data_IF_211250143984
#
_entry.id   IF_211250143984
#
_cell.length_a   1.000
_cell.length_b   1.000
_cell.length_c   1.000
_cell.angle_alpha   90.00
_cell.angle_beta   90.00
_cell.angle_gamma   90.00
#
_symmetry.space_group_name_H-M   'P 1'
#
loop_
_entity.id
_entity.type
_entity.pdbx_description
1 polymer ?
#
# COMPACT_ATOMS: atom_id res chain seq x y z
N UNK A 1 -22.23 -3.80 13.44
CA UNK A 1 -22.91 -2.75 13.00
C UNK A 1 -21.85 -1.50 11.63
N UNK A 2 -22.34 -1.26 10.58
CA UNK A 2 -21.57 -0.04 10.09
C UNK A 2 -22.59 1.21 10.28
N UNK A 3 -21.76 2.35 11.67
CA UNK A 3 -21.43 3.43 11.52
C UNK A 3 -21.13 4.30 10.78
N UNK A 4 -21.28 5.40 10.30
CA UNK A 4 -20.70 6.33 9.55
C UNK A 4 -20.94 7.67 10.20
N UNK A 5 -19.72 8.26 10.79
CA UNK A 5 -19.51 9.77 11.51
C UNK A 5 -19.79 10.75 9.84
N UNK A 6 -19.15 10.58 8.80
CA UNK A 6 -18.94 11.96 7.88
C UNK A 6 -19.15 10.64 6.35
N UNK A 7 -19.41 11.43 5.26
CA UNK A 7 -19.12 11.00 3.86
C UNK A 7 -19.23 12.41 3.16
N UNK A 8 -17.78 12.40 2.27
CA UNK A 8 -18.17 13.42 1.27
C UNK A 8 -17.32 13.11 0.38
N UNK A 9 -17.17 13.78 -0.89
CA UNK A 9 -16.60 13.51 -2.11
C UNK A 9 -15.61 14.84 -1.76
N UNK A 10 -14.26 14.08 -1.80
CA UNK A 10 -12.91 14.75 -1.76
C UNK A 10 -12.84 16.03 -2.92
N UNK A 11 -12.02 16.93 -3.07
CA UNK A 11 -12.06 18.05 -4.02
C UNK A 11 -10.77 17.21 -5.22
N UNK A 12 -10.71 17.45 -6.33
CA UNK A 12 -10.45 16.94 -7.60
C UNK A 12 -9.04 17.48 -7.75
N UNK A 13 -8.01 16.95 -8.06
CA UNK A 13 -6.52 17.83 -8.35
C UNK A 13 -7.30 18.24 -9.86
N UNK A 14 -6.56 19.33 -10.16
CA UNK A 14 -6.97 20.22 -11.23
C UNK A 14 -6.67 19.22 -12.44
N UNK A 15 -5.48 18.96 -12.45
CA UNK A 15 -4.21 18.25 -13.63
C UNK A 15 -5.61 16.84 -14.29
N UNK A 16 -6.97 16.10 -13.53
CA UNK A 16 -7.09 14.90 -13.84
C UNK A 16 -8.60 15.51 -14.73
N UNK A 17 -8.87 14.55 -15.93
CA UNK A 17 -10.15 15.46 -16.60
C UNK A 17 -11.29 15.37 -16.30
N UNK A 18 -12.27 16.19 -16.30
CA UNK A 18 -13.68 16.18 -15.26
C UNK A 18 -14.45 14.88 -15.89
N UNK A 19 -14.20 13.48 -16.56
CA UNK A 19 -14.92 12.28 -16.26
C UNK A 19 -14.17 11.50 -16.11
N UNK A 20 -13.53 11.88 -15.07
CA UNK A 20 -13.01 11.26 -13.71
C UNK A 20 -13.98 10.75 -12.37
N UNK A 21 -14.23 10.73 -11.87
CA UNK A 21 -14.98 10.48 -10.71
C UNK A 21 -14.16 10.44 -9.55
N UNK A 22 -15.04 11.68 -8.53
CA UNK A 22 -14.19 12.27 -7.38
C UNK A 22 -14.76 10.76 -6.26
N UNK A 23 -12.90 11.17 -5.97
CA UNK A 23 -13.23 10.00 -4.65
C UNK A 23 -14.01 10.29 -3.26
N UNK A 24 -14.32 9.62 -2.72
CA UNK A 24 -15.42 9.61 -1.71
C UNK A 24 -14.32 9.09 -0.35
N UNK A 25 -14.53 10.33 1.03
CA UNK A 25 -13.97 10.38 2.16
C UNK A 25 -14.89 9.65 2.75
N UNK A 26 -15.01 8.16 3.49
CA UNK A 26 -15.44 7.72 4.58
C UNK A 26 -15.20 7.59 5.93
N UNK A 27 -15.66 8.39 6.71
CA UNK A 27 -15.29 8.37 8.47
C UNK A 27 -15.93 7.24 9.08
N UNK A 28 -15.20 6.15 9.46
CA UNK A 28 -16.41 5.24 10.29
C UNK A 28 -16.33 5.12 11.40
N UNK A 29 -17.25 5.64 12.45
CA UNK A 29 -17.62 5.76 13.90
C UNK A 29 -16.44 4.67 14.64
N UNK A 30 -16.44 3.57 14.44
CA UNK A 30 -15.03 2.41 15.02
C UNK A 30 -14.81 1.79 13.93
N UNK A 31 -13.03 2.59 14.67
CA UNK A 31 -12.10 1.67 14.12
C UNK A 31 -11.85 0.27 13.66
N UNK A 32 -12.57 -1.06 14.45
CA UNK A 32 -12.56 -1.69 13.80
C UNK A 32 -13.46 -2.39 13.32
N UNK A 33 -14.50 -1.30 13.04
CA UNK A 33 -15.10 -1.33 11.34
C UNK A 33 -14.67 -1.87 10.24
N UNK A 34 -13.94 -0.01 10.47
CA UNK A 34 -13.18 0.44 9.50
C UNK A 34 -11.98 -0.80 8.77
N UNK A 35 -11.17 -1.70 9.83
CA UNK A 35 -10.26 -2.65 9.63
C UNK A 35 -10.64 -3.42 8.83
N UNK A 36 -12.18 -4.11 9.28
CA UNK A 36 -13.01 -5.51 9.03
C UNK A 36 -13.42 -5.27 7.06
N UNK A 37 -13.76 -4.06 7.28
CA UNK A 37 -14.04 -3.47 5.76
C UNK A 37 -12.83 -3.47 5.01
N UNK A 38 -11.92 -3.18 5.33
CA UNK A 38 -10.59 -3.21 4.67
C UNK A 38 -10.18 -4.29 4.19
N UNK A 39 -10.05 -5.22 5.21
CA UNK A 39 -9.67 -6.49 5.41
C UNK A 39 -10.59 -7.46 4.54
N UNK A 40 -11.54 -7.33 4.44
CA UNK A 40 -12.81 -8.33 3.85
C UNK A 40 -12.56 -7.91 2.28
N UNK A 41 -12.87 -6.72 2.04
CA UNK A 41 -12.17 -6.21 0.45
C UNK A 41 -11.12 -6.59 -0.36
N UNK A 42 -9.69 -6.58 0.63
CA UNK A 42 -8.98 -7.64 0.17
C UNK A 42 -8.70 -9.19 0.21
N UNK A 43 -9.43 -9.66 0.94
CA UNK A 43 -9.49 -10.89 1.12
C UNK A 43 -10.35 -11.38 -0.36
N UNK A 44 -11.34 -10.57 -0.91
CA UNK A 44 -11.71 -10.84 -2.01
C UNK A 44 -11.61 -10.05 -3.12
N UNK A 45 -9.94 -9.71 -2.91
CA UNK A 45 -9.23 -9.56 -4.17
C UNK A 45 -9.24 -7.62 -4.75
N UNK A 46 -10.13 -7.17 -3.64
CA UNK A 46 -10.06 -5.74 -3.85
C UNK A 46 -10.99 -4.86 -4.87
N UNK A 47 -11.74 -5.69 -5.17
CA UNK A 47 -13.00 -5.60 -6.00
C UNK A 47 -14.04 -5.80 -5.90
N UNK A 48 -15.60 -5.06 -6.53
CA UNK A 48 -16.77 -5.37 -6.01
C UNK A 48 -16.99 -6.22 -7.33
N UNK A 49 -17.92 -7.03 -7.56
CA UNK A 49 -18.60 -7.82 -8.26
C UNK A 49 -19.64 -7.02 -9.09
N UNK A 50 -20.53 -6.18 -8.62
CA UNK A 50 -21.21 -5.64 -9.45
C UNK A 50 -20.41 -3.73 -9.82
N UNK A 51 -19.53 -3.58 -8.91
CA UNK A 51 -18.60 -2.19 -9.05
C UNK A 51 -17.31 -2.68 -9.01
N UNK A 52 -16.86 -3.06 -10.04
CA UNK A 52 -14.87 -3.67 -10.36
C UNK A 52 -14.47 -2.89 -10.72
N UNK A 53 -14.83 -1.61 -10.79
CA UNK A 53 -14.07 0.03 -11.23
C UNK A 53 -13.87 0.54 -9.75
N UNK A 54 -14.78 0.02 -8.75
CA UNK A 54 -14.77 0.54 -7.23
C UNK A 54 -13.61 0.07 -6.49
N UNK A 55 -12.19 0.97 -6.17
CA UNK A 55 -11.62 0.62 -5.12
C UNK A 55 -11.37 0.94 -3.88
N UNK A 56 -11.64 0.35 -2.48
CA UNK A 56 -11.92 0.74 -1.35
C UNK A 56 -10.35 0.76 -0.77
N UNK A 57 -9.82 2.07 -0.62
CA UNK A 57 -8.39 2.38 0.46
C UNK A 57 -8.19 3.07 1.50
N UNK A 58 -7.34 2.83 2.13
CA UNK A 58 -6.95 3.31 3.51
C UNK A 58 -6.91 4.71 3.54
N UNK A 59 -7.38 5.66 4.34
CA UNK A 59 -6.92 7.41 3.91
C UNK A 59 -5.91 7.22 4.76
N UNK A 60 -4.51 7.61 4.25
CA UNK A 60 -3.00 7.48 5.16
C UNK A 60 -2.42 8.89 4.32
N UNK A 61 -1.68 9.46 5.38
CA UNK A 61 -1.57 10.76 5.78
C UNK A 61 0.10 11.03 4.47
N UNK A 62 0.54 11.73 4.13
CA UNK A 62 1.44 12.06 3.18
C UNK A 62 3.05 12.01 4.06
N UNK A 63 2.96 12.14 5.25
CA UNK A 63 4.03 11.95 5.94
C UNK A 63 4.04 10.45 6.22
N UNK A 64 3.19 9.75 6.73
CA UNK A 64 3.45 8.28 6.50
C UNK A 64 3.51 7.15 5.51
N UNK A 65 3.05 8.26 4.29
CA UNK A 65 3.74 7.43 3.08
C UNK A 65 4.80 7.66 2.67
N UNK A 66 5.73 8.89 2.84
CA UNK A 66 6.95 9.21 2.81
C UNK A 66 7.62 8.03 4.03
N UNK A 67 7.44 8.34 4.88
CA UNK A 67 7.89 7.32 5.78
C UNK A 67 8.62 5.81 5.76
N UNK A 68 7.19 4.97 4.77
CA UNK A 68 7.07 4.07 3.97
C UNK A 68 7.43 3.80 3.19
N UNK A 69 7.92 4.82 1.85
CA UNK A 69 8.80 4.95 0.96
C UNK A 69 10.30 4.47 1.49
N UNK A 70 11.16 5.01 2.36
CA UNK A 70 12.39 4.75 3.07
C UNK A 70 12.42 3.22 3.32
N UNK A 71 11.20 2.48 3.50
CA UNK A 71 11.50 1.16 3.85
C UNK A 71 11.33 0.69 2.19
N UNK A 72 11.57 0.77 0.75
CA UNK A 72 11.35 0.53 -0.50
C UNK A 72 12.31 -0.96 -0.28
N UNK A 73 13.83 -0.67 0.12
CA UNK A 73 14.57 -1.71 -0.23
C UNK A 73 13.78 -2.74 0.60
N UNK A 74 13.50 -2.82 2.00
CA UNK A 74 13.25 -3.92 2.39
C UNK A 74 11.98 -4.66 2.08
N UNK A 75 10.81 -3.59 1.43
CA UNK A 75 9.85 -4.27 1.23
C UNK A 75 9.85 -4.64 -0.20
N UNK A 76 11.18 -4.69 -1.36
CA UNK A 76 11.37 -5.50 -3.08
C UNK A 76 11.79 -6.29 -2.42
N UNK A 77 13.13 -6.75 -1.55
CA UNK A 77 13.50 -7.81 -1.15
C UNK A 77 12.38 -8.81 -0.79
N UNK A 78 11.58 -8.48 0.39
CA UNK A 78 10.66 -9.28 1.05
C UNK A 78 9.60 -9.70 -0.11
N UNK A 79 8.95 -9.03 -1.41
CA UNK A 79 8.33 -9.24 -2.29
C UNK A 79 9.41 -10.62 -3.15
N UNK A 80 10.66 -9.94 -3.83
CA UNK A 80 10.90 -10.93 -4.47
C UNK A 80 12.02 -12.39 -4.07
N UNK A 81 11.56 -12.39 -2.42
CA UNK A 81 11.51 -13.09 -1.80
C UNK A 81 10.51 -14.03 -1.38
N UNK A 82 9.04 -13.73 -1.55
CA UNK A 82 7.94 -14.44 -1.28
C UNK A 82 7.46 -14.20 -0.09
N UNK A 83 8.19 -13.06 0.64
CA UNK A 83 8.22 -13.12 2.18
C UNK A 83 6.95 -12.11 2.52
N UNK A 84 6.10 -12.94 3.12
CA UNK A 84 4.84 -11.70 3.55
C UNK A 84 4.94 -10.89 4.37
N UNK A 85 4.57 -9.51 4.67
CA UNK A 85 4.36 -8.89 5.28
C UNK A 85 3.28 -7.82 5.52
N UNK A 86 3.12 -7.18 6.88
CA UNK A 86 1.64 -6.12 6.50
C UNK A 86 2.42 -4.79 7.27
N UNK A 87 1.67 -3.64 6.79
CA UNK A 87 2.43 -2.46 7.68
C UNK A 87 1.95 -2.10 8.91
N UNK A 88 1.88 -2.03 10.06
CA UNK A 88 2.00 -1.68 11.35
C UNK A 88 1.79 0.01 11.81
N UNK A 89 0.94 0.04 12.39
CA UNK A 89 0.92 1.73 12.95
C UNK A 89 2.22 2.33 13.68
N UNK A 90 2.74 3.35 13.27
CA UNK A 90 2.29 4.44 12.11
C UNK A 90 3.06 4.03 11.17
N UNK A 91 4.43 3.34 11.47
CA UNK A 91 5.23 2.76 10.10
C UNK A 91 6.38 1.66 10.83
N UNK A 92 5.35 0.53 10.92
CA UNK A 92 6.75 -0.50 11.26
C UNK A 92 6.25 -1.46 10.04
N UNK A 93 7.25 -2.49 9.78
CA UNK A 93 6.65 -3.90 9.01
C UNK A 93 6.93 -4.94 9.99
N UNK A 94 5.78 -5.76 9.65
CA UNK A 94 5.30 -6.46 10.47
C UNK A 94 5.28 -8.04 9.92
N UNK A 95 6.55 -8.79 9.90
CA UNK A 95 6.52 -10.18 8.68
C UNK A 95 6.65 -11.30 9.83
N UNK A 96 6.07 -12.69 9.56
CA UNK A 96 5.97 -13.83 9.91
C UNK A 96 6.96 -14.47 8.76
N UNK A 97 7.95 -15.31 9.46
CA UNK A 97 8.89 -16.17 8.63
C UNK A 97 8.80 -17.39 9.84
N UNK A 98 8.76 -18.81 9.72
CA UNK A 98 8.69 -20.15 10.10
C UNK A 98 8.09 -19.66 11.70
N UNK A 99 7.01 -19.48 11.29
CA UNK A 99 6.09 -19.36 12.38
C UNK A 99 6.54 -17.96 13.63
N UNK A 100 8.01 -17.32 13.27
CA UNK A 100 8.23 -16.17 14.18
C UNK A 100 7.46 -15.05 13.73
N UNK A 101 7.39 -14.24 14.33
CA UNK A 101 6.72 -12.99 13.93
C UNK A 101 7.48 -11.52 14.21
N UNK A 102 8.09 -10.93 13.21
CA UNK A 102 9.21 -10.29 13.83
C UNK A 102 8.69 -8.43 13.46
N UNK A 103 9.03 -7.44 14.20
CA UNK A 103 8.84 -5.95 14.07
C UNK A 103 9.64 -5.52 13.47
N UNK A 104 9.69 -4.49 12.23
CA UNK A 104 10.84 -3.67 12.12
C UNK A 104 10.23 -2.39 12.38
N UNK A 105 10.93 -1.86 13.18
CA UNK A 105 10.45 -0.53 13.19
C UNK A 105 11.32 0.77 12.97
N UNK A 106 12.41 0.29 12.02
CA UNK A 106 13.06 1.54 11.29
C UNK A 106 13.57 0.89 9.78
N UNK A 107 13.88 1.32 9.02
CA UNK A 107 14.42 1.38 7.28
C UNK A 107 15.91 0.93 7.54
N UNK A 108 17.10 1.33 8.38
CA UNK A 108 18.09 1.05 9.13
C UNK A 108 17.68 -0.97 9.45
N UNK A 109 17.23 -0.56 10.43
CA UNK A 109 16.60 -2.00 11.58
C UNK A 109 16.18 -2.96 9.93
N UNK A 110 15.44 -2.55 8.89
CA UNK A 110 15.22 -3.78 7.76
C UNK A 110 16.31 -4.14 6.74
N UNK A 111 17.08 -3.46 6.87
CA UNK A 111 18.42 -3.71 5.82
C UNK A 111 19.23 -4.55 6.82
N UNK A 112 19.67 -4.40 7.70
CA UNK A 112 20.20 -5.50 9.07
C UNK A 112 19.70 -6.82 8.90
N UNK A 113 18.05 -6.74 8.85
CA UNK A 113 17.61 -7.90 9.15
C UNK A 113 17.15 -8.96 7.72
N UNK A 114 17.76 -8.09 6.30
CA UNK A 114 18.03 -8.61 4.99
C UNK A 114 19.65 -9.12 4.88
N UNK A 115 20.33 -8.13 5.42
CA UNK A 115 21.85 -8.60 5.77
C UNK A 115 21.88 -9.71 6.36
N UNK A 116 21.30 -10.26 7.62
CA UNK A 116 21.21 -11.19 8.29
C UNK A 116 20.70 -12.65 7.73
N UNK A 117 19.86 -12.73 7.22
CA UNK A 117 19.23 -13.13 6.53
C UNK A 117 19.90 -14.12 5.12
N UNK A 118 20.92 -13.14 4.39
CA UNK A 118 21.40 -13.37 3.07
C UNK A 118 20.34 -13.02 1.65
N UNK A 119 19.42 -11.99 2.10
CA UNK A 119 18.68 -11.39 1.41
C UNK A 119 18.94 -10.52 0.72
N UNK A 120 19.91 -9.65 0.68
CA UNK A 120 20.58 -8.76 0.03
C UNK A 120 21.03 -9.18 -1.35
N UNK A 121 20.53 -9.06 -2.51
CA UNK A 121 21.14 -9.81 -4.05
C UNK A 121 21.43 -8.36 -4.27
N UNK A 122 22.49 -8.16 -5.06
CA UNK A 122 22.61 -6.92 -5.72
C UNK A 122 22.08 -6.94 -7.47
N UNK A 123 20.64 -6.21 -6.85
CA UNK A 123 19.90 -6.30 -8.11
C UNK A 123 20.16 -4.53 -8.72
N UNK A 124 21.09 -4.19 -9.33
CA UNK A 124 21.35 -3.60 -9.87
C UNK A 124 20.50 -2.88 -11.37
N UNK A 125 20.04 -4.57 -12.00
CA UNK A 125 19.36 -4.21 -13.36
C UNK A 125 18.27 -4.57 -13.18
N UNK A 126 17.14 -4.95 -12.51
CA UNK A 126 15.98 -5.34 -12.40
C UNK A 126 15.31 -4.10 -12.01
N UNK A 127 16.12 -3.14 -11.24
CA UNK A 127 15.42 -1.94 -10.65
C UNK A 127 14.61 -1.65 -11.41
N UNK A 128 15.61 -1.12 -13.09
CA UNK A 128 15.11 -0.45 -13.81
C UNK A 128 13.82 -0.47 -14.46
N UNK A 129 13.44 -2.16 -14.55
CA UNK A 129 12.43 -2.54 -15.63
C UNK A 129 10.88 -2.67 -14.35
N UNK A 130 11.57 -2.66 -13.38
CA UNK A 130 9.85 -2.68 -12.69
C UNK A 130 9.28 -1.12 -12.51
N UNK A 131 10.17 -0.23 -12.87
CA UNK A 131 9.68 0.76 -12.00
C UNK A 131 9.04 2.38 -13.53
N UNK A 132 9.70 1.71 -14.36
CA UNK A 132 8.83 2.20 -15.87
C UNK A 132 7.33 2.60 -15.62
N UNK A 133 7.18 2.95 -14.88
CA UNK A 133 5.79 3.64 -15.62
C UNK A 133 5.24 3.83 -17.06
N UNK A 134 4.52 2.83 -17.25
CA UNK A 134 4.29 2.49 -18.80
C UNK A 134 4.01 4.43 -19.19
N UNK A 135 4.76 4.95 -20.08
CA UNK A 135 4.97 6.61 -20.32
C UNK A 135 3.38 6.20 -21.32
N UNK A 136 2.76 7.98 -20.79
CA UNK A 136 1.69 8.49 -21.54
C UNK A 136 2.10 8.11 -23.12
N UNK A 137 1.33 7.20 -23.83
CA UNK A 137 1.20 7.16 -25.28
C UNK A 137 0.20 8.35 -25.74
N UNK A 138 0.91 9.82 -26.45
CA UNK A 138 0.23 10.24 -26.54
C UNK A 138 0.28 9.90 -27.81
N UNK A 139 -0.70 9.64 -28.34
CA UNK A 139 -1.37 9.18 -29.96
C UNK A 139 -2.02 10.50 -29.71
N UNK A 140 -1.52 11.10 -30.81
CA UNK A 140 -1.95 12.21 -31.83
C UNK A 140 -2.83 11.23 -33.09
N UNK A 141 -4.24 11.69 -33.03
CA UNK A 141 -4.51 11.61 -33.72
C UNK A 141 -6.21 12.85 -33.90
#
# INVERSE_FOLDING_TARGET
MLLIDTIHRVAKPKNLPDSIPRDVLLRAHYFHIKELVLRSHRSRGGTHVDFPAVRIMADISSATLRCRKDYTQTTTALRSHGIRYRWGFPTKLILSRQGKTTVISSPEEGKRFLEKWGLLKESSEEFRLVNRSPGRTTDMN
#
